data_IF_611595187283
#
_entry.id   IF_611595187283
#
_cell.length_a   1.000
_cell.length_b   1.000
_cell.length_c   1.000
_cell.angle_alpha   90.00
_cell.angle_beta   90.00
_cell.angle_gamma   90.00
#
_symmetry.space_group_name_H-M   'P 1'
#
loop_
_entity.id
_entity.type
_entity.pdbx_description
1 polymer ?
#
# COMPACT_ATOMS: atom_id res chain seq x y z
N UNK A 1 -37.41 19.43 10.44
CA UNK A 1 -36.63 19.60 10.97
C UNK A 1 -35.79 18.39 11.52
N UNK A 2 -36.63 17.19 12.45
CA UNK A 2 -35.53 16.04 12.93
C UNK A 2 -35.58 15.36 11.70
N UNK A 3 -36.54 14.82 10.68
CA UNK A 3 -37.07 14.12 9.93
C UNK A 3 -35.94 14.26 8.81
N UNK A 4 -35.79 15.74 8.38
CA UNK A 4 -35.17 16.10 7.32
C UNK A 4 -33.60 16.08 7.74
N UNK A 5 -33.01 15.94 9.26
CA UNK A 5 -31.77 15.89 9.44
C UNK A 5 -31.49 14.30 9.53
N UNK A 6 -32.48 13.62 9.63
CA UNK A 6 -32.55 11.73 9.84
C UNK A 6 -31.77 11.64 8.15
N UNK A 7 -32.69 12.12 7.29
CA UNK A 7 -32.61 11.57 5.88
C UNK A 7 -31.50 11.90 5.59
N UNK A 8 -30.05 13.23 5.86
CA UNK A 8 -29.07 13.59 5.28
C UNK A 8 -28.06 12.69 5.81
N UNK A 9 -28.34 12.67 7.11
CA UNK A 9 -27.43 11.57 7.64
C UNK A 9 -27.52 10.26 6.90
N UNK A 10 -28.54 9.58 6.81
CA UNK A 10 -28.63 8.47 6.25
C UNK A 10 -27.76 8.44 5.37
N UNK A 11 -28.38 9.42 4.09
CA UNK A 11 -27.72 9.64 2.99
C UNK A 11 -25.92 9.83 2.56
N UNK A 12 -25.43 10.07 3.86
CA UNK A 12 -24.00 10.50 3.96
C UNK A 12 -23.75 9.10 4.25
N UNK A 13 -24.06 8.17 5.11
CA UNK A 13 -23.77 6.68 5.79
C UNK A 13 -23.73 5.96 4.60
N UNK A 14 -24.28 5.90 3.39
CA UNK A 14 -24.17 5.09 1.88
C UNK A 14 -23.16 5.54 1.47
N UNK A 15 -22.52 6.44 1.60
CA UNK A 15 -21.29 7.03 0.85
C UNK A 15 -20.07 6.32 1.86
N UNK A 16 -19.92 6.66 2.90
CA UNK A 16 -19.10 5.78 4.01
C UNK A 16 -19.56 4.79 3.82
N UNK A 17 -20.10 4.05 3.25
CA UNK A 17 -20.32 2.30 3.24
C UNK A 17 -19.97 1.95 2.08
N UNK A 18 -19.94 2.32 0.86
CA UNK A 18 -19.84 2.54 -0.20
C UNK A 18 -18.35 2.61 -0.79
N UNK A 19 -17.70 3.79 -0.13
CA UNK A 19 -16.49 4.06 -0.47
C UNK A 19 -15.04 3.27 -0.27
N UNK A 20 -15.17 2.20 1.01
CA UNK A 20 -13.99 1.26 1.38
C UNK A 20 -14.30 0.50 -0.07
N UNK A 21 -15.18 -0.14 -0.71
CA UNK A 21 -15.39 -1.40 -1.44
C UNK A 21 -14.85 -0.15 -3.05
N UNK A 22 -15.49 0.44 -3.32
CA UNK A 22 -14.33 1.31 -4.40
C UNK A 22 -12.97 1.44 -4.17
N UNK A 23 -12.42 1.91 -2.69
CA UNK A 23 -11.19 1.81 -2.53
C UNK A 23 -10.28 0.62 -2.91
N UNK A 24 -11.08 -0.45 -2.44
CA UNK A 24 -11.02 -1.83 -2.33
C UNK A 24 -10.21 -2.62 -3.76
N UNK A 25 -11.09 -2.04 -4.80
CA UNK A 25 -11.33 -2.42 -6.06
C UNK A 25 -10.01 -1.95 -7.34
N UNK A 26 -9.86 -0.52 -6.71
CA UNK A 26 -9.31 0.55 -7.25
C UNK A 26 -7.70 -0.27 -7.00
N UNK A 27 -7.58 0.00 -5.35
CA UNK A 27 -6.18 -1.42 -4.94
C UNK A 27 -5.50 -2.29 -5.28
N UNK A 28 -6.86 -3.27 -5.57
CA UNK A 28 -6.41 -4.05 -6.51
C UNK A 28 -5.99 -4.29 -7.41
N UNK A 29 -6.19 -3.73 -8.32
CA UNK A 29 -5.39 -2.66 -9.75
C UNK A 29 -4.37 -1.85 -9.11
N UNK A 30 -4.06 -1.14 -8.17
CA UNK A 30 -2.76 -0.76 -8.01
C UNK A 30 -2.92 0.54 -8.41
N UNK A 31 -4.04 1.42 -8.00
CA UNK A 31 -3.87 2.73 -8.76
C UNK A 31 -4.51 3.51 -7.07
N UNK A 32 -4.36 2.51 -5.86
CA UNK A 32 -4.60 3.27 -4.79
C UNK A 32 -3.61 2.30 -3.75
N UNK A 33 -2.64 2.92 -2.38
CA UNK A 33 -1.98 1.91 -1.72
C UNK A 33 -2.40 0.92 -1.47
N UNK A 34 -1.61 -0.36 -1.64
CA UNK A 34 -2.08 -1.91 -1.13
C UNK A 34 -2.95 -2.11 -0.15
N UNK A 35 -2.54 -0.84 0.72
CA UNK A 35 -3.34 -1.41 2.35
C UNK A 35 -4.80 -0.93 2.07
N UNK A 36 -5.15 -0.55 0.93
CA UNK A 36 -6.77 -0.51 0.97
C UNK A 36 -7.29 -1.90 0.16
N UNK A 37 -6.53 -2.78 -0.06
CA UNK A 37 -6.66 -3.87 -1.04
C UNK A 37 -7.44 -5.07 -0.16
N UNK A 38 -6.96 -5.03 1.24
CA UNK A 38 -7.32 -5.90 2.18
C UNK A 38 -8.52 -5.69 2.69
N UNK A 39 -9.91 -6.46 2.11
CA UNK A 39 -11.01 -6.37 2.60
C UNK A 39 -11.63 -7.17 3.92
N UNK A 40 -10.68 -8.15 4.53
CA UNK A 40 -10.66 -8.84 5.94
C UNK A 40 -10.51 -8.26 6.82
N UNK A 41 -10.17 -7.69 7.14
CA UNK A 41 -9.89 -7.01 8.86
C UNK A 41 -10.55 -5.62 9.11
N UNK A 42 -11.19 -5.77 10.11
CA UNK A 42 -11.78 -4.83 10.60
C UNK A 42 -11.31 -3.28 11.04
N UNK A 43 -9.58 -3.35 10.59
CA UNK A 43 -9.14 -1.92 10.19
C UNK A 43 -9.02 -1.56 9.18
N UNK A 44 -9.10 -2.43 8.08
CA UNK A 44 -8.12 -1.87 6.31
C UNK A 44 -10.41 -0.96 6.28
N UNK A 45 -11.08 -1.23 6.56
CA UNK A 45 -12.37 -0.98 6.10
C UNK A 45 -12.27 0.56 7.30
N UNK A 46 -11.69 0.66 8.08
CA UNK A 46 -11.60 1.57 8.90
C UNK A 46 -10.86 3.09 8.28
N UNK A 47 -9.99 2.26 7.68
CA UNK A 47 -8.71 3.69 7.00
C UNK A 47 -9.42 3.81 5.75
N UNK A 48 -10.33 3.22 4.95
CA UNK A 48 -11.35 3.90 3.85
C UNK A 48 -12.08 5.15 4.87
N UNK A 49 -12.85 4.42 6.09
CA UNK A 49 -13.80 5.48 6.11
C UNK A 49 -13.37 6.53 6.36
N UNK A 50 -12.08 6.60 7.94
CA UNK A 50 -11.63 7.60 8.03
C UNK A 50 -10.55 8.56 6.83
N UNK A 51 -10.11 8.37 6.27
CA UNK A 51 -9.76 9.17 4.73
C UNK A 51 -10.71 9.68 4.12
N UNK A 52 -11.76 8.90 4.12
CA UNK A 52 -13.01 9.67 3.45
C UNK A 52 -13.65 11.13 4.75
N UNK A 53 -13.49 10.52 6.08
CA UNK A 53 -13.85 11.41 6.83
C UNK A 53 -13.45 12.60 6.81
N UNK A 54 -11.94 12.25 6.76
CA UNK A 54 -10.53 13.49 6.95
C UNK A 54 -10.65 14.64 5.69
N UNK A 55 -11.15 13.94 4.62
CA UNK A 55 -11.48 14.59 3.03
C UNK A 55 -12.74 15.37 3.39
N UNK A 56 -14.06 14.99 4.07
CA UNK A 56 -14.79 15.40 3.90
C UNK A 56 -15.32 16.57 4.82
N UNK A 57 -14.11 16.63 6.31
CA UNK A 57 -13.73 17.71 7.28
C UNK A 57 -13.21 18.57 5.74
N UNK A 58 -11.87 18.13 5.32
CA UNK A 58 -11.17 19.57 4.68
C UNK A 58 -11.66 20.21 3.29
N UNK A 59 -12.83 19.50 2.68
CA UNK A 59 -13.98 20.02 1.66
C UNK A 59 -14.58 21.16 2.39
N UNK A 60 -15.50 20.63 3.91
CA UNK A 60 -16.25 21.46 4.28
C UNK A 60 -15.60 22.44 4.98
N UNK A 61 -14.19 22.52 5.44
CA UNK A 61 -13.61 23.60 5.94
C UNK A 61 -13.03 24.70 4.91
N UNK A 62 -12.75 24.22 3.34
CA UNK A 62 -12.50 24.76 2.89
C UNK A 62 -13.49 25.23 1.92
N UNK A 63 -14.76 25.08 1.78
CA UNK A 63 -15.89 25.67 1.34
C UNK A 63 -16.53 26.12 2.11
N UNK A 64 -16.35 26.73 3.36
CA UNK A 64 -16.81 27.10 4.94
C UNK A 64 -18.20 26.64 4.69
N UNK A 65 -18.79 25.77 4.56
CA UNK A 65 -19.88 24.77 5.14
C UNK A 65 -21.21 25.36 4.02
N UNK A 66 -20.79 26.18 2.79
CA UNK A 66 -21.58 26.83 1.81
C UNK A 66 -22.49 25.94 0.95
N UNK A 67 -23.47 25.80 0.66
CA UNK A 67 -24.15 24.65 0.05
C UNK A 67 -23.96 25.18 -1.63
N UNK A 68 -24.01 26.56 -1.54
CA UNK A 68 -24.02 27.50 -3.06
C UNK A 68 -22.83 26.64 -3.64
N UNK A 69 -21.39 26.54 -3.36
CA UNK A 69 -20.33 26.26 -3.84
C UNK A 69 -20.32 24.92 -3.64
N UNK A 70 -20.87 23.75 -2.94
CA UNK A 70 -20.27 22.49 -2.85
C UNK A 70 -21.58 21.58 -3.74
N UNK A 71 -22.58 22.21 -3.92
CA UNK A 71 -23.33 21.36 -4.76
C UNK A 71 -23.06 21.29 -6.54
N UNK A 72 -22.47 22.06 -6.70
CA UNK A 72 -22.09 22.19 -8.39
C UNK A 72 -20.85 21.04 -7.86
N UNK A 73 -20.40 21.17 -7.09
CA UNK A 73 -18.75 20.08 -6.92
C UNK A 73 -19.30 18.68 -7.41
N UNK A 74 -20.62 18.25 -6.18
CA UNK A 74 -20.92 17.20 -6.52
C UNK A 74 -21.97 16.71 -7.39
N UNK A 75 -22.90 17.68 -8.22
CA UNK A 75 -23.62 17.65 -9.27
C UNK A 75 -22.68 17.18 -10.64
N UNK A 76 -21.52 18.07 -10.50
CA UNK A 76 -20.08 17.62 -11.62
C UNK A 76 -19.95 16.19 -11.59
N UNK A 77 -19.67 15.94 -10.02
CA UNK A 77 -18.79 14.27 -10.16
C UNK A 77 -19.95 13.03 -10.32
N UNK A 78 -21.25 13.51 -10.32
CA UNK A 78 -22.12 12.52 -10.29
C UNK A 78 -22.31 12.44 -12.02
N UNK A 79 -22.89 13.44 -12.70
CA UNK A 79 -22.91 13.83 -13.99
C UNK A 79 -21.84 13.10 -15.39
N UNK A 80 -20.80 13.81 -14.33
CA UNK A 80 -19.27 12.79 -15.02
C UNK A 80 -19.83 11.33 -15.27
N UNK A 81 -19.45 10.95 -13.88
CA UNK A 81 -19.74 9.38 -13.65
C UNK A 81 -21.25 8.69 -14.57
N UNK A 82 -22.04 8.98 -14.78
CA UNK A 82 -23.39 9.07 -15.25
C UNK A 82 -22.76 8.81 -16.72
N UNK A 83 -22.68 10.36 -17.04
CA UNK A 83 -21.75 10.41 -18.57
C UNK A 83 -20.74 9.34 -19.15
N UNK A 84 -19.54 9.12 -18.23
CA UNK A 84 -18.55 7.54 -18.59
C UNK A 84 -19.53 6.65 -18.04
N UNK A 85 -20.45 5.94 -17.28
CA UNK A 85 -20.68 4.52 -17.66
C UNK A 85 -21.58 4.59 -18.82
N UNK A 86 -22.86 5.64 -19.17
CA UNK A 86 -23.84 5.49 -20.05
C UNK A 86 -22.79 5.21 -21.52
N UNK A 87 -21.65 6.00 -21.69
CA UNK A 87 -20.80 5.73 -22.70
C UNK A 87 -20.42 4.80 -22.63
N UNK A 88 -19.92 4.17 -21.65
CA UNK A 88 -19.17 2.82 -21.58
C UNK A 88 -20.43 1.80 -22.09
N UNK A 89 -21.22 1.67 -21.70
CA UNK A 89 -22.45 0.62 -22.14
C UNK A 89 -22.63 0.85 -23.33
N UNK A 90 -22.56 2.06 -24.09
CA UNK A 90 -22.60 2.28 -25.56
C UNK A 90 -21.72 1.39 -25.98
N UNK A 91 -20.71 1.69 -25.76
CA UNK A 91 -18.98 1.20 -26.30
C UNK A 91 -19.21 -0.88 -26.24
N UNK A 92 -19.77 -0.89 -24.57
CA UNK A 92 -19.77 -2.29 -24.68
C UNK A 92 -20.85 -3.11 -25.56
N UNK A 93 -22.13 -2.41 -25.50
CA UNK A 93 -23.38 -2.73 -26.77
C UNK A 93 -22.74 -3.07 -27.78
N UNK A 94 -21.84 -1.92 -28.41
CA UNK A 94 -21.27 -2.25 -29.82
C UNK A 94 -20.34 -2.98 -30.23
N UNK A 95 -19.67 -3.23 -29.07
CA UNK A 95 -18.21 -4.36 -29.28
C UNK A 95 -19.22 -5.84 -29.49
N UNK A 96 -20.19 -6.19 -27.91
CA UNK A 96 -20.97 -7.30 -27.76
C UNK A 96 -21.65 -7.43 -30.03
N UNK A 97 -22.12 -6.33 -30.20
CA UNK A 97 -22.46 -6.47 -31.94
C UNK A 97 -21.35 -6.73 -32.48
N UNK A 98 -20.42 -6.43 -32.36
CA UNK A 98 -18.82 -7.18 -32.80
C UNK A 98 -19.01 -8.76 -33.13
N UNK A 99 -19.50 -9.59 -31.85
CA UNK A 99 -18.92 -10.78 -31.44
C UNK A 99 -20.09 -11.19 -32.38
N UNK A 100 -21.40 -11.06 -32.06
CA UNK A 100 -22.08 -11.53 -32.72
C UNK A 100 -22.70 -11.47 -34.29
N UNK A 101 -21.75 -10.39 -35.00
CA UNK A 101 -21.55 -10.61 -36.76
C UNK A 101 -20.63 -11.22 -37.10
N UNK A 102 -19.45 -11.28 -36.03
CA UNK A 102 -18.45 -12.34 -36.42
C UNK A 102 -19.00 -13.86 -36.03
N UNK A 103 -19.78 -13.78 -35.29
CA UNK A 103 -20.55 -15.50 -35.07
C UNK A 103 -20.66 -16.00 -35.75
N UNK A 104 -21.94 -15.10 -36.98
CA UNK A 104 -22.72 -15.16 -38.02
C UNK A 104 -22.08 -15.58 -39.23
N UNK A 105 -20.75 -14.62 -39.32
CA UNK A 105 -19.95 -15.08 -39.81
C UNK A 105 -19.43 -16.29 -40.40
N UNK A 106 -18.79 -16.98 -39.10
CA UNK A 106 -18.16 -18.16 -38.55
C UNK A 106 -19.54 -19.15 -39.31
N UNK A 107 -20.51 -19.03 -38.83
CA UNK A 107 -21.48 -20.02 -38.99
C UNK A 107 -21.75 -19.39 -40.34
N UNK A 108 -22.09 -19.02 -41.24
CA UNK A 108 -22.43 -18.63 -43.22
C UNK A 108 -20.89 -19.76 -43.42
N UNK A 109 -19.70 -18.84 -42.94
CA UNK A 109 -18.50 -19.92 -44.13
C UNK A 109 -18.57 -21.01 -43.65
N UNK A 110 -18.90 -21.93 -42.44
CA UNK A 110 -19.19 -23.48 -42.21
C UNK A 110 -20.17 -24.11 -43.01
N UNK A 111 -21.26 -23.43 -42.92
CA UNK A 111 -22.16 -24.24 -44.04
C UNK A 111 -21.51 -23.76 -45.72
N UNK A 112 -21.53 -22.86 -45.91
CA UNK A 112 -20.25 -22.86 -47.38
C UNK A 112 -19.24 -24.06 -47.47
N UNK A 113 -18.92 -24.22 -46.16
CA UNK A 113 -18.22 -25.51 -46.61
C UNK A 113 -18.09 -26.73 -46.20
N UNK A 114 -19.29 -26.85 -45.63
CA UNK A 114 -20.45 -28.18 -45.54
C UNK A 114 -20.97 -27.81 -46.92
N UNK A 115 -21.09 -27.60 -47.79
CA UNK A 115 -21.67 -27.73 -49.22
C UNK A 115 -20.70 -28.38 -50.08
N UNK A 116 -19.34 -28.28 -49.31
CA UNK A 116 -18.05 -28.75 -50.24
C UNK A 116 -17.52 -30.07 -50.02
N UNK A 117 -17.86 -30.24 -48.58
CA UNK A 117 -17.28 -31.26 -47.85
C UNK A 117 -17.69 -32.97 -48.08
N UNK A 118 -16.90 -33.61 -48.40
CA UNK A 118 -17.22 -35.20 -47.93
C UNK A 118 -17.05 -36.04 -46.92
N UNK A 119 -16.61 -35.40 -45.98
CA UNK A 119 -16.01 -36.10 -44.53
C UNK A 119 -17.31 -36.06 -43.47
N UNK A 120 -16.63 -36.51 -42.41
CA UNK A 120 -17.68 -37.24 -41.22
C UNK A 120 -18.29 -36.00 -40.54
N UNK A 121 -19.63 -35.70 -40.78
CA UNK A 121 -20.60 -34.52 -40.33
C UNK A 121 -20.18 -34.84 -38.69
N UNK A 122 -20.29 -35.41 -37.62
CA UNK A 122 -20.48 -35.52 -36.32
C UNK A 122 -18.92 -34.56 -35.67
N UNK A 123 -17.97 -34.66 -36.09
CA UNK A 123 -16.97 -34.00 -35.61
C UNK A 123 -16.44 -32.85 -35.43
N UNK A 124 -16.81 -32.17 -36.53
CA UNK A 124 -17.03 -30.61 -36.88
C UNK A 124 -18.50 -30.13 -36.28
N UNK A 125 -19.37 -30.67 -36.40
CA UNK A 125 -20.85 -29.75 -35.64
C UNK A 125 -20.55 -30.17 -34.09
N UNK A 126 -19.61 -30.83 -33.48
CA UNK A 126 -19.79 -30.51 -31.98
C UNK A 126 -18.46 -29.69 -31.89
N UNK A 127 -17.41 -29.16 -32.47
CA UNK A 127 -16.49 -27.77 -32.00
C UNK A 127 -17.32 -26.39 -32.34
N UNK A 128 -18.11 -26.88 -33.63
CA UNK A 128 -19.33 -25.64 -33.83
C UNK A 128 -20.69 -25.33 -32.61
N UNK A 129 -20.95 -26.57 -32.19
CA UNK A 129 -22.18 -25.99 -30.77
C UNK A 129 -21.72 -25.97 -29.68
N UNK A 130 -20.46 -25.71 -29.40
CA UNK A 130 -19.46 -25.35 -27.89
C UNK A 130 -19.67 -24.53 -28.35
N UNK A 131 -19.10 -23.68 -29.76
CA UNK A 131 -18.38 -22.56 -30.06
C UNK A 131 -20.16 -21.53 -29.69
N UNK A 132 -21.03 -22.02 -30.12
CA UNK A 132 -22.30 -22.05 -30.27
C UNK A 132 -22.90 -21.45 -28.62
N UNK A 133 -23.17 -22.38 -28.07
CA UNK A 133 -23.33 -22.65 -26.60
C UNK A 133 -22.38 -21.54 -25.72
N UNK A 134 -20.92 -20.86 -25.53
CA UNK A 134 -20.20 -20.23 -25.29
C UNK A 134 -20.88 -19.03 -25.60
N UNK A 135 -21.28 -18.38 -27.00
CA UNK A 135 -21.86 -17.30 -26.89
C UNK A 135 -23.29 -17.23 -27.00
N UNK A 136 -23.93 -18.03 -27.07
CA UNK A 136 -25.41 -18.06 -27.22
C UNK A 136 -25.77 -17.44 -25.17
N UNK A 137 -24.65 -17.54 -24.99
CA UNK A 137 -24.46 -18.23 -23.01
C UNK A 137 -24.78 -16.65 -23.14
N UNK A 138 -24.55 -15.45 -23.77
CA UNK A 138 -24.51 -13.83 -23.73
C UNK A 138 -25.80 -13.29 -23.82
N UNK A 139 -26.70 -13.79 -24.85
CA UNK A 139 -27.54 -13.59 -25.48
C UNK A 139 -28.58 -12.78 -25.12
N UNK A 140 -28.96 -11.97 -24.24
CA UNK A 140 -29.97 -10.97 -23.17
C UNK A 140 -30.27 -10.09 -23.53
N UNK A 141 -30.78 -9.57 -25.23
CA UNK A 141 -31.76 -7.99 -25.12
C UNK A 141 -30.93 -7.24 -26.29
N UNK A 142 -32.46 -6.69 -26.81
CA UNK A 142 -32.28 -5.58 -28.25
C UNK A 142 -30.92 -4.63 -27.90
N UNK A 143 -29.54 -4.81 -28.61
CA UNK A 143 -28.26 -4.52 -28.56
C UNK A 143 -28.61 -2.95 -28.63
N UNK A 144 -29.30 -2.93 -29.86
CA UNK A 144 -29.86 -1.38 -30.60
C UNK A 144 -30.43 -0.51 -29.84
N UNK A 145 -31.44 -0.96 -29.37
CA UNK A 145 -32.48 -0.28 -28.17
C UNK A 145 -31.87 -0.18 -27.12
N UNK A 146 -31.13 -1.04 -26.45
CA UNK A 146 -29.95 -0.69 -25.11
C UNK A 146 -28.72 0.34 -25.25
N UNK A 147 -28.33 0.56 -26.63
CA UNK A 147 -27.11 1.49 -27.38
C UNK A 147 -28.18 3.17 -27.56
N UNK A 148 -29.25 2.78 -28.07
CA UNK A 148 -30.35 4.15 -28.29
C UNK A 148 -30.21 4.79 -26.88
N UNK A 149 -30.65 4.09 -26.11
CA UNK A 149 -30.95 4.84 -24.96
C UNK A 149 -29.70 4.89 -23.84
N UNK A 150 -29.01 4.18 -23.78
CA UNK A 150 -27.40 4.99 -22.98
C UNK A 150 -26.89 5.98 -24.05
N UNK A 151 -26.82 5.80 -25.54
CA UNK A 151 -26.59 6.90 -26.16
C UNK A 151 -27.18 8.10 -25.93
N UNK A 152 -28.87 8.16 -25.59
CA UNK A 152 -29.30 9.36 -25.65
C UNK A 152 -29.08 9.89 -24.25
N UNK A 153 -28.94 9.20 -23.06
CA UNK A 153 -28.95 8.87 -21.64
C UNK A 153 -27.25 9.64 -21.61
N UNK A 154 -26.14 9.34 -22.12
CA UNK A 154 -24.86 10.04 -21.91
C UNK A 154 -25.20 11.60 -23.35
N UNK A 155 -25.87 11.74 -23.77
CA UNK A 155 -25.59 12.97 -24.52
C UNK A 155 -26.16 14.03 -23.29
N UNK A 156 -27.03 13.68 -22.87
CA UNK A 156 -28.42 14.35 -22.04
C UNK A 156 -27.42 14.39 -20.90
N UNK A 157 -27.04 13.76 -19.99
CA UNK A 157 -26.08 13.68 -19.01
C UNK A 157 -24.56 14.69 -19.75
N UNK A 158 -24.61 13.94 -20.52
CA UNK A 158 -23.17 15.51 -20.85
C UNK A 158 -23.69 16.78 -21.47
N UNK A 159 -24.24 17.20 -21.61
CA UNK A 159 -24.93 18.35 -21.84
C UNK A 159 -25.23 18.96 -20.64
N UNK A 160 -26.17 18.41 -19.72
CA UNK A 160 -26.18 18.76 -18.79
C UNK A 160 -24.96 19.14 -17.42
N UNK A 161 -23.58 18.18 -17.73
CA UNK A 161 -22.59 18.30 -17.35
C UNK A 161 -21.71 19.83 -17.98
N UNK A 162 -21.75 20.23 -19.35
CA UNK A 162 -21.29 21.12 -19.27
C UNK A 162 -21.95 22.32 -19.02
N UNK A 163 -23.14 22.09 -19.24
CA UNK A 163 -23.80 23.40 -18.14
C UNK A 163 -23.86 23.91 -17.16
N UNK A 164 -23.85 22.83 -15.92
CA UNK A 164 -23.27 23.04 -14.90
C UNK A 164 -21.61 23.42 -14.55
N UNK A 165 -20.84 22.92 -15.28
CA UNK A 165 -19.84 23.35 -15.27
C UNK A 165 -19.48 24.78 -15.89
N UNK A 166 -20.06 25.39 -16.84
CA UNK A 166 -19.86 26.70 -17.34
C UNK A 166 -20.88 27.60 -16.45
N UNK A 167 -21.85 27.56 -16.31
CA UNK A 167 -22.82 28.37 -15.88
C UNK A 167 -22.79 28.04 -14.30
N UNK A 168 -21.51 27.37 -13.33
CA UNK A 168 -21.18 27.26 -12.00
C UNK A 168 -19.96 27.26 -12.19
N UNK A 169 -19.18 27.88 -13.09
CA UNK A 169 -17.27 27.73 -12.90
C UNK A 169 -17.39 29.04 -12.10
N UNK A 170 -17.50 29.95 -11.72
CA UNK A 170 -17.45 30.99 -10.71
C UNK A 170 -17.55 30.39 -9.32
N UNK A 171 -18.86 29.90 -9.21
CA UNK A 171 -19.44 28.99 -8.09
C UNK A 171 -18.32 28.07 -7.60
N UNK A 172 -17.33 27.47 -8.02
CA UNK A 172 -16.43 26.09 -7.91
C UNK A 172 -16.00 25.42 -8.94
N UNK A 173 -16.82 25.16 -9.68
CA UNK A 173 -16.75 23.98 -10.64
C UNK A 173 -15.70 23.94 -11.60
N UNK A 174 -14.62 25.08 -11.25
CA UNK A 174 -13.57 25.24 -12.11
C UNK A 174 -12.73 24.10 -11.02
N UNK A 175 -13.31 23.59 -9.45
CA UNK A 175 -12.10 23.25 -8.77
C UNK A 175 -12.34 21.54 -8.81
N UNK A 176 -13.53 21.04 -9.47
CA UNK A 176 -13.96 19.91 -10.09
C UNK A 176 -12.92 19.58 -11.30
N UNK A 177 -13.00 20.26 -12.39
CA UNK A 177 -12.17 20.14 -13.64
C UNK A 177 -10.58 20.14 -13.20
N UNK A 178 -10.32 20.86 -11.97
CA UNK A 178 -8.96 20.65 -11.81
C UNK A 178 -8.30 19.22 -11.06
N UNK A 179 -9.49 18.90 -10.11
CA UNK A 179 -9.10 18.07 -9.07
C UNK A 179 -9.31 16.44 -9.82
N UNK A 180 -10.11 16.68 -10.49
CA UNK A 180 -10.53 15.27 -11.36
C UNK A 180 -9.14 14.84 -12.41
N UNK A 181 -8.83 15.83 -13.22
CA UNK A 181 -7.78 15.14 -14.01
C UNK A 181 -6.19 15.04 -12.76
N UNK A 182 -6.41 15.84 -11.72
CA UNK A 182 -4.78 15.30 -10.74
C UNK A 182 -5.18 14.11 -10.31
N UNK A 183 -6.33 14.01 -9.61
CA UNK A 183 -6.45 12.55 -9.10
C UNK A 183 -6.15 11.46 -10.00
N UNK A 184 -6.52 11.48 -11.14
CA UNK A 184 -6.05 10.65 -12.19
C UNK A 184 -4.60 10.46 -12.63
N UNK A 185 -3.78 11.57 -12.64
CA UNK A 185 -2.54 11.63 -12.98
C UNK A 185 -1.80 10.81 -11.18
N UNK A 186 -2.66 11.69 -10.31
CA UNK A 186 -2.07 10.69 -9.52
C UNK A 186 -2.17 9.23 -9.26
N UNK A 187 -3.29 8.49 -9.57
CA UNK A 187 -3.35 7.26 -9.72
C UNK A 187 -3.10 6.64 -10.78
N UNK A 188 -2.47 6.80 -11.67
CA UNK A 188 -1.68 6.33 -12.59
C UNK A 188 0.19 6.52 -12.51
N UNK A 189 0.15 7.56 -11.81
CA UNK A 189 1.61 7.69 -11.10
C UNK A 189 1.97 6.68 -10.09
N UNK A 190 0.93 6.64 -9.25
CA UNK A 190 0.68 5.24 -8.33
C UNK A 190 1.07 3.59 -9.25
N UNK A 191 0.10 3.66 -9.98
CA UNK A 191 0.36 2.41 -10.78
C UNK A 191 1.66 2.55 -11.71
N UNK A 192 2.13 3.57 -12.16
CA UNK A 192 3.61 3.28 -12.87
C UNK A 192 4.38 2.91 -11.79
N UNK A 193 4.49 3.62 -10.49
CA UNK A 193 5.81 3.29 -9.61
C UNK A 193 5.55 1.99 -9.15
N UNK A 194 4.50 1.01 -8.47
CA UNK A 194 4.37 -0.14 -8.77
C UNK A 194 4.54 -0.98 -9.64
N UNK A 195 4.20 -0.63 -10.53
CA UNK A 195 5.16 -1.50 -12.14
C UNK A 195 6.50 -1.56 -12.29
N UNK A 196 7.10 -0.05 -11.81
CA UNK A 196 8.54 0.05 -12.02
C UNK A 196 9.21 -1.14 -10.66
N UNK A 197 9.00 -0.62 -9.73
CA UNK A 197 9.00 -1.71 -8.57
C UNK A 197 9.20 -3.42 -8.56
N UNK A 198 7.70 -3.61 -8.94
CA UNK A 198 7.31 -4.92 -9.50
C UNK A 198 8.78 -5.13 -10.40
N UNK A 199 8.95 -4.78 -11.27
CA UNK A 199 9.95 -4.45 -12.43
C UNK A 199 11.36 -5.00 -11.85
N UNK A 200 11.82 -4.06 -10.83
CA UNK A 200 12.86 -3.96 -10.33
C UNK A 200 13.48 -5.19 -9.58
N UNK A 201 12.02 -5.58 -8.87
CA UNK A 201 11.95 -7.05 -7.88
C UNK A 201 12.28 -8.26 -8.36
N UNK A 202 11.47 -8.16 -10.06
CA UNK A 202 11.50 -9.36 -10.53
C UNK A 202 12.68 -10.39 -11.03
N UNK A 203 12.57 -11.43 -11.21
CA UNK A 203 14.06 -12.70 -10.63
C UNK A 203 13.84 -13.11 -12.18
N UNK A 204 12.98 -12.38 -13.01
CA UNK A 204 13.15 -13.00 -14.76
C UNK A 204 14.02 -12.14 -15.67
N UNK A 205 14.91 -11.34 -14.79
CA UNK A 205 15.28 -10.32 -16.15
C UNK A 205 16.75 -10.35 -15.22
N UNK A 206 17.84 -11.10 -14.48
CA UNK A 206 18.90 -10.82 -14.11
C UNK A 206 19.35 -12.28 -13.38
N UNK A 207 20.51 -12.46 -13.65
CA UNK A 207 20.93 -13.43 -12.43
C UNK A 207 21.35 -13.18 -11.40
N UNK A 208 20.11 -13.91 -10.66
CA UNK A 208 20.27 -13.57 -9.11
C UNK A 208 21.74 -14.49 -8.62
N UNK A 209 22.17 -13.03 -7.76
CA UNK A 209 23.88 -13.50 -7.13
C UNK A 209 23.48 -15.40 -6.52
N UNK A 210 24.70 -16.00 -7.22
CA UNK A 210 24.37 -17.25 -6.65
C UNK A 210 24.38 -16.89 -4.74
N UNK A 211 23.45 -18.06 -3.94
CA UNK A 211 23.71 -18.34 -2.54
C UNK A 211 25.69 -18.10 -2.48
N UNK A 212 25.96 -17.26 -1.25
CA UNK A 212 27.32 -17.32 -0.66
C UNK A 212 27.57 -18.76 -0.29
N UNK A 213 28.90 -19.11 -0.96
CA UNK A 213 29.49 -20.61 -0.62
C UNK A 213 29.71 -20.69 0.76
N UNK A 214 30.08 -19.64 0.72
CA UNK A 214 30.86 -19.41 2.56
C UNK A 214 30.11 -18.84 3.43
N UNK A 215 29.90 -19.45 4.97
CA UNK A 215 29.24 -18.66 5.82
C UNK A 215 29.78 -17.08 5.75
N UNK A 216 28.96 -16.39 5.95
CA UNK A 216 29.09 -14.36 5.89
C UNK A 216 29.42 -14.60 7.37
N UNK A 217 30.89 -13.53 7.62
CA UNK A 217 31.00 -13.60 9.05
C UNK A 217 29.88 -12.43 9.60
N UNK A 218 29.58 -12.40 10.96
CA UNK A 218 28.22 -11.77 11.27
C UNK A 218 28.85 -11.46 12.83
N UNK A 219 28.73 -9.94 12.60
CA UNK A 219 29.12 -9.20 13.70
C UNK A 219 28.15 -8.62 14.33
N UNK A 220 27.95 -8.94 15.99
CA UNK A 220 26.37 -8.22 16.48
C UNK A 220 26.96 -7.64 17.28
N UNK A 221 26.47 -6.20 17.14
CA UNK A 221 26.79 -4.78 18.36
C UNK A 221 25.06 -4.99 18.47
N UNK A 222 25.10 -4.74 20.45
CA UNK A 222 24.40 -4.59 20.95
C UNK A 222 24.15 -3.11 21.30
N UNK A 223 23.39 -2.21 21.27
CA UNK A 223 23.54 -0.80 22.18
C UNK A 223 22.88 -0.93 23.41
N UNK A 224 23.55 -0.29 24.31
CA UNK A 224 22.73 -0.20 26.06
C UNK A 224 22.67 0.78 25.66
N UNK A 225 22.24 1.23 26.72
CA UNK A 225 21.98 2.39 27.80
C UNK A 225 22.11 2.08 28.77
N UNK A 226 22.75 1.00 29.69
CA UNK A 226 22.59 0.67 30.73
C UNK A 226 22.72 -0.89 30.88
N UNK A 227 22.49 -1.79 32.38
CA UNK A 227 21.86 -2.80 32.38
C UNK A 227 20.70 -2.67 33.55
N UNK A 228 19.61 -3.38 32.43
CA UNK A 228 18.03 -3.25 33.06
C UNK A 228 17.41 -4.38 32.21
N UNK A 229 16.51 -4.95 32.97
CA UNK A 229 16.10 -6.18 32.71
C UNK A 229 15.42 -6.40 31.07
N UNK A 230 14.89 -5.10 30.59
CA UNK A 230 15.29 -5.27 29.45
C UNK A 230 16.10 -5.49 28.08
N UNK A 231 17.21 -5.24 28.43
CA UNK A 231 18.70 -5.65 27.91
C UNK A 231 19.04 -6.93 27.82
N UNK A 232 18.37 -7.95 29.25
CA UNK A 232 18.89 -8.97 29.00
C UNK A 232 18.47 -9.83 27.84
N UNK A 233 17.26 -10.25 27.96
CA UNK A 233 16.72 -10.88 26.76
C UNK A 233 17.42 -10.25 24.96
N UNK A 234 17.90 -8.87 25.37
CA UNK A 234 18.44 -8.62 23.59
C UNK A 234 20.19 -9.44 23.85
N UNK A 235 21.07 -9.44 25.07
CA UNK A 235 22.29 -10.45 24.96
C UNK A 235 21.59 -11.71 24.89
N UNK A 236 20.70 -12.25 25.57
CA UNK A 236 20.60 -13.77 25.30
C UNK A 236 20.56 -13.75 24.11
N UNK A 237 19.92 -13.20 23.23
CA UNK A 237 19.52 -13.18 21.58
C UNK A 237 20.79 -12.81 20.94
N UNK A 238 21.61 -12.13 21.08
CA UNK A 238 22.63 -11.36 20.71
C UNK A 238 23.92 -12.72 20.47
N UNK A 239 23.91 -13.09 21.65
CA UNK A 239 24.53 -14.34 22.28
C UNK A 239 24.49 -15.61 21.63
N UNK A 240 23.15 -16.32 21.61
CA UNK A 240 22.57 -17.27 20.31
C UNK A 240 22.54 -17.14 18.83
N UNK A 241 23.12 -15.76 18.39
CA UNK A 241 23.67 -15.76 17.54
C UNK A 241 25.26 -15.29 17.01
N UNK A 242 25.49 -15.41 18.10
CA UNK A 242 27.02 -15.67 17.63
C UNK A 242 27.10 -17.54 17.74
N UNK A 243 26.68 -18.86 18.18
CA UNK A 243 26.26 -19.90 17.73
C UNK A 243 27.86 -20.25 18.30
N UNK A 244 28.69 -21.33 18.14
CA UNK A 244 29.62 -21.73 19.01
C UNK A 244 31.30 -20.30 18.75
N UNK A 245 31.19 -19.45 18.99
CA UNK A 245 31.76 -18.03 18.50
C UNK A 245 32.27 -17.94 17.35
N UNK A 246 31.19 -18.28 16.28
CA UNK A 246 31.81 -17.62 14.63
C UNK A 246 31.05 -16.11 14.83
N UNK A 247 30.91 -15.65 15.65
CA UNK A 247 30.56 -14.00 15.33
C UNK A 247 30.41 -13.45 17.06
N UNK A 248 31.41 -12.52 16.89
CA UNK A 248 31.43 -11.48 18.10
C UNK A 248 30.64 -10.61 18.57
N UNK A 249 30.17 -10.76 19.29
CA UNK A 249 29.43 -10.20 20.14
C UNK A 249 30.04 -8.92 20.52
N UNK A 250 29.49 -7.55 20.70
CA UNK A 250 30.07 -6.60 21.56
C UNK A 250 29.08 -5.92 21.64
N UNK A 251 28.90 -5.81 23.36
CA UNK A 251 27.90 -4.55 23.64
C UNK A 251 28.16 -2.85 23.88
N UNK A 252 27.69 -1.97 23.09
CA UNK A 252 28.43 -0.70 23.02
C UNK A 252 27.50 0.18 24.22
N UNK A 253 27.82 0.80 24.77
CA UNK A 253 27.40 2.16 25.62
C UNK A 253 28.30 3.12 25.27
N UNK A 254 26.90 4.12 25.18
CA UNK A 254 27.37 5.07 24.73
C UNK A 254 27.63 6.60 26.40
N UNK A 255 28.71 6.67 26.56
CA UNK A 255 29.52 7.72 27.59
C UNK A 255 28.32 8.70 27.43
N UNK A 256 27.40 9.35 28.31
CA UNK A 256 26.79 10.78 28.51
C UNK A 256 27.36 11.41 29.35
N UNK A 257 27.91 10.70 31.16
CA UNK A 257 28.48 11.33 32.14
C UNK A 257 29.52 10.28 32.92
N UNK A 258 30.50 10.69 32.51
CA UNK A 258 32.03 9.62 32.99
C UNK A 258 31.42 8.86 34.53
N UNK A 259 31.18 10.03 35.50
CA UNK A 259 30.77 9.63 36.79
C UNK A 259 29.83 8.08 36.83
N UNK A 260 29.25 7.54 35.84
CA UNK A 260 28.08 6.85 35.70
C UNK A 260 29.06 5.55 35.62
N UNK A 261 29.76 5.66 34.33
CA UNK A 261 30.72 5.00 33.84
C UNK A 261 31.01 3.78 34.24
N UNK A 262 31.42 3.53 35.27
CA UNK A 262 32.66 2.70 36.38
C UNK A 262 31.32 1.87 37.16
N UNK A 263 30.09 2.66 37.64
CA UNK A 263 29.29 1.71 37.86
C UNK A 263 28.40 0.87 36.97
N UNK A 264 28.22 1.65 35.55
CA UNK A 264 27.78 0.41 34.79
C UNK A 264 28.91 -0.86 34.41
N UNK A 265 30.11 -0.55 34.22
CA UNK A 265 31.42 -1.70 34.18
C UNK A 265 31.36 -2.62 35.12
N UNK A 266 31.07 -2.01 36.81
CA UNK A 266 30.68 -3.19 37.55
C UNK A 266 29.37 -4.01 37.81
N UNK A 267 28.57 -3.29 37.21
CA UNK A 267 27.12 -4.26 37.18
C UNK A 267 27.18 -5.06 35.72
N UNK A 268 28.63 -4.64 34.50
CA UNK A 268 28.28 -5.43 33.34
C UNK A 268 29.02 -6.24 33.60
N UNK A 269 30.46 -6.54 34.45
CA UNK A 269 31.10 -7.28 34.82
C UNK A 269 30.37 -8.91 35.90
N UNK A 270 29.29 -8.89 36.38
CA UNK A 270 27.93 -9.31 36.95
C UNK A 270 26.95 -9.65 35.94
N UNK A 271 26.74 -9.16 34.92
CA UNK A 271 25.43 -9.38 34.72
C UNK A 271 25.62 -8.95 32.80
N UNK A 272 26.55 -8.67 32.55
CA UNK A 272 27.23 -8.90 30.96
C UNK A 272 27.30 -10.37 30.17
N UNK A 273 27.17 -11.38 31.35
CA UNK A 273 27.31 -13.21 30.90
C UNK A 273 28.20 -13.26 29.74
N UNK A 274 30.03 -12.13 30.18
CA UNK A 274 30.75 -12.18 29.81
C UNK A 274 30.96 -11.61 27.89
N UNK A 275 30.26 -10.97 27.58
CA UNK A 275 30.05 -9.76 26.05
C UNK A 275 31.04 -9.04 26.64
N UNK A 276 31.62 -8.64 25.60
CA UNK A 276 32.73 -7.43 25.89
C UNK A 276 32.18 -6.40 25.82
N UNK A 277 32.01 -5.08 26.76
CA UNK A 277 31.34 -3.18 26.81
C UNK A 277 32.37 -2.39 25.94
N UNK A 278 31.90 -2.43 24.99
CA UNK A 278 32.88 -0.85 24.53
C UNK A 278 32.15 0.13 24.79
N UNK A 279 32.87 1.45 25.67
CA UNK A 279 32.54 2.58 25.72
C UNK A 279 32.76 3.51 24.80
N UNK A 280 31.84 4.12 24.04
CA UNK A 280 32.06 5.12 23.25
C UNK A 280 32.54 6.66 23.92
N UNK A 281 32.73 7.79 23.81
CA UNK A 281 32.47 9.16 24.32
C UNK A 281 31.64 9.60 23.82
N UNK A 282 30.89 10.69 24.17
CA UNK A 282 29.79 11.33 23.87
C UNK A 282 30.60 12.85 24.06
N UNK A 283 31.10 13.63 22.95
CA UNK A 283 31.46 14.91 23.31
C UNK A 283 30.88 16.02 23.47
N UNK A 284 29.48 15.73 23.36
CA UNK A 284 28.06 16.65 23.55
C UNK A 284 27.20 15.79 24.04
N UNK A 285 27.13 14.57 24.63
CA UNK A 285 26.06 14.04 25.28
C UNK A 285 24.58 13.67 24.56
N UNK A 286 25.05 13.15 23.59
CA UNK A 286 24.57 12.72 22.11
C UNK A 286 24.64 11.41 22.18
N UNK A 287 23.48 10.51 22.11
CA UNK A 287 23.51 8.83 22.44
C UNK A 287 23.42 8.54 20.55
N UNK A 288 22.98 8.75 19.57
CA UNK A 288 22.56 8.40 18.89
C UNK A 288 23.48 8.10 17.64
N UNK A 289 24.34 10.22 18.10
CA UNK A 289 25.26 10.23 16.85
C UNK A 289 26.48 9.31 16.85
N UNK A 290 26.64 9.47 17.95
CA UNK A 290 28.22 8.62 18.15
C UNK A 290 28.15 7.21 18.15
N UNK A 291 26.88 6.83 18.37
CA UNK A 291 27.08 5.10 17.93
C UNK A 291 26.43 4.93 16.55
N UNK A 292 25.98 5.81 15.71
CA UNK A 292 25.63 5.07 14.81
C UNK A 292 27.03 5.29 13.48
N UNK A 293 27.76 6.38 14.10
CA UNK A 293 28.89 6.40 13.56
C UNK A 293 29.89 5.00 13.72
N UNK A 294 30.00 4.76 15.41
CA UNK A 294 30.96 3.56 15.66
C UNK A 294 30.25 2.73 14.77
N UNK A 295 28.43 2.22 14.66
CA UNK A 295 28.14 0.97 13.40
C UNK A 295 28.63 1.01 12.15
N UNK A 296 28.68 2.48 11.67
CA UNK A 296 28.89 2.38 10.37
C UNK A 296 30.28 2.51 10.33
N UNK A 297 31.21 2.22 11.25
CA UNK A 297 32.73 2.57 10.99
C UNK A 297 33.22 1.19 10.84
N UNK A 298 32.74 0.53 12.10
CA UNK A 298 32.71 -1.22 12.59
C UNK A 298 32.23 -1.81 10.47
N UNK A 299 30.49 -1.26 10.46
CA UNK A 299 30.12 -2.31 9.08
C UNK A 299 30.96 -1.71 7.75
N UNK A 300 31.74 -0.37 7.70
CA UNK A 300 32.93 0.29 6.47
C UNK A 300 34.28 -0.87 6.72
N UNK A 301 34.33 -1.13 7.73
CA UNK A 301 35.95 -1.97 8.13
C UNK A 301 35.92 -3.35 7.67
N UNK A 302 34.73 -4.00 7.36
CA UNK A 302 34.73 -5.40 7.36
C UNK A 302 33.59 -5.49 5.94
N UNK A 303 33.98 -4.79 4.98
CA UNK A 303 33.10 -4.89 3.89
C UNK A 303 32.80 -6.19 3.23
N UNK A 304 33.37 -7.90 3.89
CA UNK A 304 32.67 -9.13 3.84
C UNK A 304 32.06 -9.65 4.87
N UNK A 305 31.63 -8.79 5.79
CA UNK A 305 30.84 -9.49 7.02
C UNK A 305 29.59 -8.55 6.73
N UNK A 306 28.28 -9.27 7.61
CA UNK A 306 27.23 -8.51 8.21
C UNK A 306 27.24 -7.92 9.45
N UNK A 307 26.78 -6.65 9.80
CA UNK A 307 26.94 -6.05 10.94
C UNK A 307 25.03 -6.16 11.31
N UNK A 308 25.10 -7.40 12.40
CA UNK A 308 23.96 -7.45 13.35
C UNK A 308 23.49 -6.21 14.48
N UNK A 309 22.89 -5.40 14.16
CA UNK A 309 22.66 -4.64 15.33
C UNK A 309 21.40 -4.90 16.10
N UNK A 310 21.22 -5.64 16.88
CA UNK A 310 20.51 -5.96 18.03
C UNK A 310 20.29 -4.73 19.21
N UNK A 311 19.00 -4.64 18.60
CA UNK A 311 18.19 -3.36 19.87
C UNK A 311 17.67 -3.64 20.69
N UNK A 312 17.57 -3.60 21.83
CA UNK A 312 16.63 -3.66 23.15
C UNK A 312 15.33 -2.55 22.99
N UNK A 313 13.85 -3.22 23.10
CA UNK A 313 13.38 -2.40 22.69
C UNK A 313 12.20 -2.94 24.01
N UNK A 314 11.87 -1.73 24.54
CA UNK A 314 10.73 -1.54 25.59
C UNK A 314 8.93 -1.80 25.18
N UNK A 315 8.67 -2.85 25.44
CA UNK A 315 6.99 -2.64 24.71
C UNK A 315 5.87 -2.22 25.73
N UNK A 316 5.54 -1.37 26.15
CA UNK A 316 4.80 -0.35 27.01
C UNK A 316 3.50 -1.04 26.94
N UNK A 317 2.26 -0.91 27.82
CA UNK A 317 1.11 -1.51 27.66
C UNK A 317 0.37 -1.07 27.49
N UNK A 318 0.38 0.13 26.81
CA UNK A 318 -0.59 1.32 26.70
C UNK A 318 0.19 2.08 24.79
N UNK A 319 -0.48 1.39 24.11
CA UNK A 319 -0.17 2.05 22.35
C UNK A 319 0.23 3.67 22.57
N UNK A 320 -0.55 4.74 23.21
CA UNK A 320 -0.05 6.17 23.21
C UNK A 320 1.16 6.18 24.29
N UNK A 321 1.50 5.51 25.41
CA UNK A 321 3.09 5.79 25.80
C UNK A 321 3.70 5.48 25.07
N UNK A 322 4.10 4.45 23.89
CA UNK A 322 4.68 4.11 22.83
C UNK A 322 5.40 6.01 22.27
N UNK A 323 4.11 6.20 22.06
CA UNK A 323 4.93 7.65 21.39
C UNK A 323 5.56 8.72 22.27
N UNK A 324 5.73 8.53 23.59
CA UNK A 324 6.17 9.18 24.75
C UNK A 324 7.81 8.84 24.80
N UNK A 325 7.97 7.19 24.86
CA UNK A 325 8.99 7.03 25.49
C UNK A 325 9.87 5.84 24.27
N UNK A 326 9.57 5.97 23.09
CA UNK A 326 10.40 5.19 22.48
C UNK A 326 11.16 5.79 20.70
N UNK A 327 11.50 6.94 20.85
CA UNK A 327 11.76 7.99 19.73
C UNK A 327 12.79 7.89 19.37
N UNK A 328 13.80 7.60 20.57
CA UNK A 328 15.74 7.29 20.00
C UNK A 328 15.58 5.89 19.04
N UNK A 329 15.06 5.10 19.52
CA UNK A 329 15.07 3.50 19.10
C UNK A 329 14.66 3.69 17.43
N UNK A 330 13.59 4.49 17.23
CA UNK A 330 12.35 4.55 16.34
C UNK A 330 13.85 5.27 14.97
N UNK A 331 14.43 6.63 15.74
CA UNK A 331 15.12 7.32 14.36
C UNK A 331 16.81 6.42 14.22
N UNK A 332 16.89 5.79 15.14
CA UNK A 332 18.25 4.66 15.53
C UNK A 332 17.76 3.93 13.43
N UNK A 333 16.98 2.87 13.93
CA UNK A 333 16.14 2.23 13.26
C UNK A 333 15.99 2.76 11.84
N UNK A 334 15.26 3.62 12.14
CA UNK A 334 15.25 4.70 10.48
C UNK A 334 16.31 5.17 9.57
N UNK A 335 17.22 5.52 10.51
CA UNK A 335 18.96 5.60 9.78
C UNK A 335 19.44 4.53 9.27
N UNK A 336 19.71 3.52 9.90
CA UNK A 336 20.48 2.33 9.87
C UNK A 336 19.41 1.77 8.51
N UNK A 337 18.28 1.56 8.89
CA UNK A 337 17.91 1.02 7.23
C UNK A 337 18.27 1.39 5.88
N UNK A 338 18.79 2.40 6.07
CA UNK A 338 19.61 3.11 4.75
C UNK A 338 20.73 2.81 4.51
N UNK A 339 21.38 2.20 5.79
CA UNK A 339 22.77 1.37 5.43
C UNK A 339 23.42 0.30 4.47
N UNK A 340 24.60 -0.25 3.83
CA UNK A 340 24.46 -1.11 3.47
C UNK A 340 25.47 -2.13 4.45
N UNK A 341 24.97 -3.27 4.15
CA UNK A 341 25.28 -4.64 5.19
C UNK A 341 24.94 -5.06 6.56
N UNK A 342 23.87 -3.62 6.89
CA UNK A 342 23.77 -3.77 8.42
C UNK A 342 22.16 -4.28 8.45
N UNK A 343 22.01 -5.08 9.81
CA UNK A 343 20.79 -5.86 9.84
C UNK A 343 20.55 -5.43 11.28
N UNK A 344 19.18 -5.09 11.02
CA UNK A 344 18.68 -4.36 12.74
C UNK A 344 17.55 -5.18 12.76
N UNK A 345 17.82 -5.91 14.05
CA UNK A 345 17.03 -6.81 14.68
C UNK A 345 16.58 -5.74 16.44
N UNK A 346 14.99 -6.37 16.07
CA UNK A 346 14.48 -5.77 17.49
C UNK A 346 14.29 -6.78 18.61
N UNK A 347 14.35 -7.08 19.64
CA UNK A 347 14.24 -7.74 21.05
C UNK A 347 13.54 -7.15 21.99
N UNK A 348 12.14 -7.38 22.00
CA UNK A 348 11.27 -6.84 22.56
C UNK A 348 10.66 -7.73 24.41
N UNK A 349 11.13 -6.62 25.19
CA UNK A 349 10.94 -6.64 26.34
C UNK A 349 9.58 -6.19 27.01
N UNK A 350 8.23 -7.08 27.38
CA UNK A 350 7.29 -6.41 27.38
C UNK A 350 6.96 -6.33 28.71
N UNK A 351 6.69 -5.05 29.51
CA UNK A 351 6.19 -5.17 31.13
C UNK A 351 5.28 -5.59 31.66
N UNK A 352 5.83 -6.14 32.42
CA UNK A 352 4.21 -6.68 33.36
C UNK A 352 3.19 -5.91 33.88
N UNK A 353 3.18 -5.09 34.24
CA UNK A 353 2.89 -4.01 34.89
C UNK A 353 2.24 -2.32 34.61
#
# INVERSE_FOLDING_TARGET
MAATAAILILAANTSFADFPRLASLLAADRYLPRQFANRGDRLVFSNGVIILAILSIVLIVIFGGSEQSMLPLYAIGVFLSFTLSQSGMVVHWLRERKSEEAKARILAQEEAERLHRTEDPNASALHTRERLKAIEQDEGGNWLLSTIINGTGASITFVVLIVLTVTKFTHGAWAVVVLIPLIVLMLRAINKHYRLVAAQLSLEDKAVPAFPKAPMENRIIVPVSGIHRGVLPALKYARSLSGNGQAEVTAVYVEINPQNTEEIRKEWEIWGEGIPLRIIESPYRLVTTPLLKFINDEAESHKNSITTVVLPEFVPRAWWQQLLHNQTTLLIKGKLLFSKNIVVTSVSHHLRR
#
